data_IF_108417100752
#
_entry.id   IF_108417100752
#
_cell.length_a   1.000
_cell.length_b   1.000
_cell.length_c   1.000
_cell.angle_alpha   90.00
_cell.angle_beta   90.00
_cell.angle_gamma   90.00
#
_symmetry.space_group_name_H-M   'P 1'
#
loop_
_entity.id
_entity.type
_entity.pdbx_description
1 polymer ?
#
# COMPACT_ATOMS: atom_id res chain seq x y z
N UNK A 1 -3.59 -10.54 0.42
CA UNK A 1 -4.71 -10.08 -0.20
C UNK A 1 -5.01 -8.74 0.82
N UNK A 2 -5.03 -8.82 2.00
CA UNK A 2 -5.53 -7.93 2.86
C UNK A 2 -4.37 -6.63 3.14
N UNK A 3 -3.26 -6.76 2.60
CA UNK A 3 -2.33 -6.22 2.41
C UNK A 3 -2.33 -4.81 1.28
N UNK A 4 -2.45 -5.86 0.17
CA UNK A 4 -3.04 -5.36 -0.91
C UNK A 4 -4.11 -4.35 -1.46
N UNK A 5 -5.02 -4.88 -0.35
CA UNK A 5 -5.74 -4.17 -0.38
C UNK A 5 -6.00 -2.85 0.46
N UNK A 6 -5.07 -2.41 1.45
CA UNK A 6 -5.29 -1.23 1.56
C UNK A 6 -3.85 -0.69 1.11
N UNK A 7 -3.22 -1.09 0.35
CA UNK A 7 -2.30 -0.28 -0.50
C UNK A 7 -3.44 0.17 -2.11
N UNK A 8 -4.32 -0.57 -2.34
CA UNK A 8 -5.49 -0.31 -3.59
C UNK A 8 -6.39 1.19 -2.46
N UNK A 9 -6.70 0.76 -1.55
CA UNK A 9 -7.21 1.66 -0.75
C UNK A 9 -6.57 3.09 -0.71
N UNK A 10 -5.75 3.01 -0.02
CA UNK A 10 -4.06 3.97 0.16
C UNK A 10 -4.62 5.00 -1.64
N UNK A 11 -3.88 4.16 -2.27
CA UNK A 11 -4.40 4.48 -4.16
C UNK A 11 -5.24 5.52 -4.34
N UNK A 12 -6.64 4.98 -3.87
CA UNK A 12 -8.09 5.56 -4.42
C UNK A 12 -7.97 6.88 -3.38
N UNK A 13 -7.15 6.85 -2.31
CA UNK A 13 -7.50 7.85 -1.84
C UNK A 13 -5.80 9.04 -1.95
N UNK A 14 -5.07 8.67 -2.55
CA UNK A 14 -4.11 9.51 -3.21
C UNK A 14 -4.88 10.22 -4.61
N UNK A 15 -5.68 9.40 -5.21
CA UNK A 15 -6.66 10.02 -6.63
C UNK A 15 -7.53 11.38 -5.85
N UNK A 16 -8.74 11.20 -4.68
CA UNK A 16 -8.83 12.06 -3.82
C UNK A 16 -8.58 13.16 -3.47
N UNK A 17 -7.39 13.24 -3.13
CA UNK A 17 -6.68 13.96 -2.40
C UNK A 17 -5.57 14.54 -3.32
N UNK A 18 -5.99 16.32 -3.68
CA UNK A 18 -5.24 17.07 -4.23
C UNK A 18 -3.58 17.25 -4.18
N UNK A 19 -3.52 16.92 -3.17
CA UNK A 19 -1.87 17.04 -2.28
C UNK A 19 -1.19 15.58 -3.16
N UNK A 20 -1.79 14.59 -3.89
CA UNK A 20 -0.65 13.33 -3.77
C UNK A 20 -0.80 13.41 -5.95
N UNK A 21 -1.85 13.99 -6.25
CA UNK A 21 -2.23 13.86 -7.54
C UNK A 21 -0.74 14.09 -8.25
N UNK A 22 -0.16 15.28 -7.82
CA UNK A 22 1.13 15.34 -8.53
C UNK A 22 2.24 14.51 -8.22
N UNK A 23 2.56 13.73 -7.57
CA UNK A 23 3.18 12.50 -7.45
C UNK A 23 2.54 11.21 -8.29
N UNK A 24 1.59 10.96 -7.65
CA UNK A 24 0.55 10.02 -8.87
C UNK A 24 1.28 10.34 -10.12
N UNK A 25 1.23 11.06 -10.78
CA UNK A 25 1.66 11.65 -12.37
C UNK A 25 3.16 11.31 -12.36
N UNK A 26 3.75 11.82 -11.49
CA UNK A 26 5.12 10.99 -11.69
C UNK A 26 5.50 9.55 -11.32
N UNK A 27 4.83 8.97 -10.70
CA UNK A 27 4.57 7.53 -10.58
C UNK A 27 3.80 6.40 -11.90
N UNK A 28 3.27 7.34 -12.77
CA UNK A 28 2.10 6.70 -13.86
C UNK A 28 2.62 5.19 -13.99
N UNK A 29 4.26 5.29 -14.57
CA UNK A 29 4.79 3.91 -15.08
C UNK A 29 4.58 3.19 -14.00
N UNK A 30 4.89 3.19 -12.88
CA UNK A 30 4.71 2.31 -11.43
C UNK A 30 3.07 1.74 -11.58
N UNK A 31 1.94 2.88 -11.38
CA UNK A 31 1.04 1.67 -11.54
C UNK A 31 0.20 1.36 -12.52
N UNK A 32 0.88 1.56 -13.92
CA UNK A 32 0.15 1.27 -15.35
C UNK A 32 -0.60 -0.03 -15.42
N UNK A 33 0.10 -1.00 -14.91
CA UNK A 33 -0.73 -2.50 -14.46
C UNK A 33 -1.91 -2.48 -13.95
N UNK A 34 -2.16 -1.62 -12.80
CA UNK A 34 -3.11 -1.72 -11.79
C UNK A 34 -4.73 -0.74 -12.58
N UNK A 35 -4.69 -0.51 -13.48
CA UNK A 35 -5.61 0.42 -14.47
C UNK A 35 -6.03 1.98 -13.93
N UNK A 36 -7.60 1.52 -14.08
CA UNK A 36 -8.33 2.64 -13.47
C UNK A 36 -8.60 1.98 -12.04
N UNK A 37 -8.02 2.51 -10.26
CA UNK A 37 -8.75 2.36 -9.89
C UNK A 37 -9.60 3.13 -8.79
N UNK A 38 -10.09 4.08 -9.23
CA UNK A 38 -10.92 5.18 -8.21
C UNK A 38 -12.35 4.72 -8.55
N UNK A 39 -12.71 4.31 -9.66
CA UNK A 39 -14.52 3.70 -10.26
C UNK A 39 -14.79 2.41 -10.17
N UNK A 40 -13.59 1.36 -9.18
CA UNK A 40 -13.64 0.04 -8.99
C UNK A 40 -13.06 -0.63 -7.65
N UNK A 41 -14.17 -1.43 -7.12
CA UNK A 41 -14.14 -1.66 -5.69
C UNK A 41 -12.80 -3.19 -6.04
N UNK A 42 -12.52 -3.46 -4.72
CA UNK A 42 -11.10 -3.94 -4.66
C UNK A 42 -11.14 -5.86 -5.33
N UNK A 43 -12.30 -6.47 -4.88
CA UNK A 43 -12.69 -7.52 -4.60
C UNK A 43 -12.84 -7.54 -6.66
N UNK A 44 -13.90 -6.53 -7.38
CA UNK A 44 -13.92 -6.60 -9.08
C UNK A 44 -12.04 -6.72 -9.25
N UNK A 45 -11.52 -5.66 -8.89
CA UNK A 45 -9.98 -5.15 -9.54
C UNK A 45 -9.24 -6.60 -8.95
N UNK A 46 -9.51 -6.85 -8.22
CA UNK A 46 -8.72 -8.21 -7.45
C UNK A 46 -8.56 -9.56 -8.66
N UNK A 47 -9.74 -9.99 -9.00
CA UNK A 47 -9.69 -11.20 -9.61
C UNK A 47 -9.53 -10.77 -11.25
N UNK A 48 -9.09 -9.41 -11.12
CA UNK A 48 -8.18 -9.18 -12.61
C UNK A 48 -6.59 -9.03 -12.36
N UNK A 49 -6.50 -8.45 -11.68
CA UNK A 49 -5.08 -8.55 -11.21
C UNK A 49 -3.95 -9.50 -10.40
N UNK A 50 -4.97 -9.98 -9.89
CA UNK A 50 -3.92 -11.05 -8.68
C UNK A 50 -2.66 -11.45 -9.17
N UNK A 51 -2.35 -11.56 -10.17
CA UNK A 51 -1.55 -11.87 -11.23
C UNK A 51 -0.15 -11.19 -10.91
N UNK A 52 -0.24 -10.09 -10.92
CA UNK A 52 0.21 -8.96 -10.40
C UNK A 52 1.48 -9.06 -9.74
N UNK A 53 0.93 -9.62 -8.44
CA UNK A 53 1.43 -9.92 -6.69
C UNK A 53 1.81 -11.15 -7.02
N UNK A 54 1.76 -12.51 -7.98
CA UNK A 54 1.97 -13.87 -7.80
C UNK A 54 3.85 -13.22 -7.90
N UNK A 55 4.16 -14.25 -7.15
CA UNK A 55 5.60 -14.81 -7.29
C UNK A 55 6.37 -15.79 -8.35
N UNK A 56 7.16 -14.91 -9.16
CA UNK A 56 7.55 -15.63 -10.34
C UNK A 56 8.11 -17.10 -10.02
N UNK A 57 8.02 -17.77 -10.33
CA UNK A 57 8.61 -19.43 -10.00
C UNK A 57 9.42 -19.52 -10.95
N UNK A 58 10.40 -20.17 -11.08
CA UNK A 58 11.47 -20.96 -11.64
C UNK A 58 10.29 -21.82 -12.22
N UNK A 59 10.27 -22.32 -13.38
CA UNK A 59 9.92 -23.46 -14.22
C UNK A 59 11.00 -23.60 -15.39
N UNK A 60 10.87 -25.36 -15.12
CA UNK A 60 11.33 -26.23 -16.46
C UNK A 60 10.81 -25.29 -17.76
N UNK A 61 11.61 -24.69 -18.59
CA UNK A 61 10.78 -24.17 -19.78
C UNK A 61 10.56 -25.39 -21.09
N UNK A 62 9.55 -25.96 -21.25
CA UNK A 62 9.54 -26.71 -22.35
C UNK A 62 9.40 -26.14 -23.48
N UNK A 63 9.09 -24.99 -23.82
CA UNK A 63 9.29 -24.18 -24.75
C UNK A 63 9.39 -23.00 -24.83
N UNK A 64 10.52 -22.26 -25.73
CA UNK A 64 11.09 -20.75 -25.71
C UNK A 64 9.80 -19.72 -25.61
N UNK A 65 10.12 -19.39 -24.52
CA UNK A 65 8.89 -18.23 -24.67
C UNK A 65 9.11 -16.83 -25.68
N UNK A 66 8.69 -16.36 -26.04
CA UNK A 66 9.00 -14.93 -27.03
C UNK A 66 8.66 -13.60 -26.07
N UNK A 67 8.29 -14.16 -25.03
CA UNK A 67 7.74 -12.76 -24.36
C UNK A 67 8.74 -12.12 -23.48
N UNK A 68 8.80 -10.73 -23.90
CA UNK A 68 10.20 -10.13 -23.03
C UNK A 68 10.54 -9.85 -21.67
N UNK A 69 9.36 -10.49 -20.67
CA UNK A 69 9.77 -10.27 -19.78
C UNK A 69 10.19 -11.61 -18.83
N UNK A 70 10.41 -12.55 -19.76
CA UNK A 70 11.18 -13.77 -19.21
C UNK A 70 12.19 -14.52 -20.20
N UNK A 71 13.25 -14.46 -19.35
CA UNK A 71 14.51 -14.97 -20.04
C UNK A 71 14.71 -16.27 -19.79
N UNK A 72 14.94 -17.11 -21.16
CA UNK A 72 15.26 -18.45 -21.16
C UNK A 72 17.05 -18.91 -21.34
N UNK A 73 17.24 -19.70 -20.23
CA UNK A 73 18.84 -19.64 -20.36
C UNK A 73 19.00 -21.28 -20.76
N UNK A 74 19.84 -21.85 -20.87
CA UNK A 74 20.15 -23.00 -22.03
C UNK A 74 21.45 -23.10 -20.35
N UNK A 75 21.60 -24.27 -19.42
CA UNK A 75 22.38 -24.41 -18.74
C UNK A 75 22.88 -25.90 -18.92
N UNK A 76 24.35 -26.04 -18.93
CA UNK A 76 25.38 -27.04 -18.60
C UNK A 76 24.96 -27.84 -17.56
N UNK A 77 24.52 -29.00 -17.40
CA UNK A 77 24.29 -29.88 -16.48
C UNK A 77 25.79 -30.61 -15.83
N UNK A 78 27.13 -30.46 -17.07
CA UNK A 78 28.41 -31.23 -16.82
C UNK A 78 28.90 -29.88 -15.96
N UNK A 79 28.81 -28.78 -15.91
CA UNK A 79 29.44 -27.88 -15.29
C UNK A 79 29.41 -27.67 -13.21
N UNK A 80 29.86 -27.00 -13.08
CA UNK A 80 30.12 -26.80 -11.21
C UNK A 80 28.77 -25.88 -10.98
N UNK A 81 27.88 -26.50 -10.17
CA UNK A 81 26.91 -26.13 -9.61
C UNK A 81 26.72 -24.51 -9.22
N UNK A 82 27.91 -24.35 -8.67
CA UNK A 82 28.37 -23.05 -7.74
C UNK A 82 28.90 -21.77 -9.17
N UNK A 83 28.99 -22.48 -10.51
CA UNK A 83 29.98 -21.61 -11.02
C UNK A 83 28.36 -21.28 -11.91
N UNK A 84 27.51 -22.10 -11.92
CA UNK A 84 26.44 -22.16 -12.87
C UNK A 84 25.40 -20.86 -12.17
N UNK A 85 24.91 -21.11 -10.94
CA UNK A 85 24.58 -20.44 -10.10
C UNK A 85 24.95 -18.58 -9.83
N UNK A 86 26.79 -18.74 -10.18
CA UNK A 86 27.03 -16.87 -10.42
C UNK A 86 26.93 -16.62 -11.88
N UNK A 87 26.85 -17.31 -12.49
CA UNK A 87 26.64 -17.00 -13.79
C UNK A 87 25.07 -16.91 -14.45
N UNK A 88 24.39 -17.26 -13.82
CA UNK A 88 22.37 -17.37 -14.18
C UNK A 88 22.68 -15.63 -13.51
N UNK A 89 22.92 -15.51 -12.24
CA UNK A 89 22.89 -14.19 -11.39
C UNK A 89 23.42 -13.07 -11.95
N UNK A 90 24.42 -13.54 -12.59
CA UNK A 90 25.22 -12.40 -13.12
C UNK A 90 24.26 -11.71 -14.40
N UNK A 91 23.93 -12.65 -15.34
CA UNK A 91 23.09 -12.58 -16.41
C UNK A 91 21.04 -12.08 -15.96
N UNK A 92 20.89 -12.35 -14.73
CA UNK A 92 19.38 -11.94 -14.44
C UNK A 92 19.54 -10.32 -14.20
N UNK A 93 20.80 -10.06 -13.16
CA UNK A 93 21.06 -8.92 -12.78
C UNK A 93 21.30 -7.40 -13.44
N UNK A 94 21.97 -7.90 -14.54
CA UNK A 94 22.14 -7.61 -15.92
C UNK A 94 20.81 -7.22 -16.62
N UNK A 95 20.29 -8.30 -16.92
CA UNK A 95 18.73 -7.59 -17.19
C UNK A 95 17.90 -6.98 -16.80
N UNK A 96 17.86 -7.11 -15.49
CA UNK A 96 16.83 -6.07 -14.22
C UNK A 96 17.42 -4.98 -14.41
N UNK A 97 18.97 -4.59 -14.40
CA UNK A 97 19.30 -3.22 -14.25
C UNK A 97 19.18 -2.97 -15.96
N UNK A 98 19.28 -3.56 -17.36
CA UNK A 98 18.65 -3.09 -18.65
C UNK A 98 17.22 -2.59 -18.45
N UNK A 99 16.76 -3.40 -18.05
CA UNK A 99 14.87 -3.10 -17.83
C UNK A 99 14.89 -1.66 -16.91
N UNK A 100 14.80 -1.76 -15.69
CA UNK A 100 15.18 -0.69 -14.74
C UNK A 100 15.56 1.19 -15.45
N UNK A 101 16.75 0.87 -16.27
CA UNK A 101 16.98 1.77 -17.16
C UNK A 101 15.95 2.47 -17.98
N UNK A 102 15.54 1.07 -19.33
CA UNK A 102 14.20 1.57 -19.91
C UNK A 102 13.20 2.48 -19.18
N UNK A 103 12.84 1.52 -18.34
CA UNK A 103 11.92 2.52 -17.14
C UNK A 103 12.14 4.08 -16.65
N UNK A 104 13.29 4.63 -17.03
CA UNK A 104 13.65 5.51 -16.22
C UNK A 104 14.08 5.41 -14.81
N UNK A 105 13.62 3.91 -14.14
CA UNK A 105 14.23 4.08 -12.52
C UNK A 105 15.78 3.85 -12.48
N UNK A 106 16.49 4.36 -11.41
CA UNK A 106 18.19 3.96 -10.95
C UNK A 106 17.86 2.80 -9.86
N UNK A 107 18.67 2.27 -10.75
CA UNK A 107 18.67 0.72 -10.42
C UNK A 107 19.18 0.58 -8.63
N UNK A 108 20.08 1.63 -8.60
CA UNK A 108 20.90 1.62 -6.98
C UNK A 108 19.64 2.34 -5.80
N UNK A 109 18.72 2.96 -6.68
CA UNK A 109 17.53 3.71 -5.33
C UNK A 109 16.54 2.14 -4.92
N UNK A 110 16.50 0.97 -5.69
CA UNK A 110 15.69 -0.03 -5.65
C UNK A 110 16.72 -1.33 -4.89
N UNK A 111 17.05 -0.95 -3.33
CA UNK A 111 17.79 -1.49 -2.82
C UNK A 111 16.27 -3.15 -2.20
N UNK A 112 16.82 -3.53 -3.23
CA UNK A 112 15.62 -4.82 -3.26
C UNK A 112 16.35 -6.11 -1.56
N UNK A 113 15.60 -6.02 -0.61
CA UNK A 113 15.45 -6.52 0.58
C UNK A 113 14.11 -7.38 1.11
N UNK A 114 13.63 -7.58 -0.61
CA UNK A 114 12.77 -8.19 -0.19
C UNK A 114 12.80 -9.40 -0.92
N UNK A 115 12.80 -10.87 -0.11
CA UNK A 115 13.04 -11.66 -0.64
C UNK A 115 11.58 -12.35 -2.11
N UNK A 116 10.75 -11.57 -2.22
CA UNK A 116 9.68 -11.08 -3.02
C UNK A 116 10.02 -11.36 -4.50
N UNK A 117 9.57 -11.98 -5.75
CA UNK A 117 10.07 -12.13 -6.75
C UNK A 117 9.18 -10.82 -7.47
N UNK A 118 8.02 -10.91 -6.87
CA UNK A 118 7.05 -9.85 -7.13
C UNK A 118 7.38 -8.20 -7.94
N UNK A 119 6.68 -7.62 -8.86
CA UNK A 119 7.17 -6.38 -8.64
C UNK A 119 6.72 -5.11 -7.89
N UNK A 120 5.58 -5.77 -7.19
CA UNK A 120 4.94 -4.99 -6.60
C UNK A 120 5.47 -5.45 -4.98
N UNK A 121 6.43 -5.70 -4.76
CA UNK A 121 6.86 -6.78 -2.94
C UNK A 121 7.08 -5.30 -1.88
N UNK A 122 6.32 -6.20 -0.79
CA UNK A 122 5.90 -4.99 0.43
C UNK A 122 7.57 -4.59 1.10
N UNK A 123 7.94 -3.65 1.13
CA UNK A 123 9.05 -2.81 2.04
C UNK A 123 8.60 -3.42 3.29
N UNK A 124 8.35 -3.78 3.75
CA UNK A 124 8.30 -4.07 5.48
C UNK A 124 7.48 -5.69 5.78
N UNK A 125 8.19 -6.27 6.72
CA UNK A 125 8.40 -7.72 6.93
C UNK A 125 6.58 -7.83 7.37
N UNK A 126 6.53 -6.77 8.23
CA UNK A 126 4.82 -7.12 8.93
C UNK A 126 4.29 -5.70 9.13
N UNK A 127 2.83 -5.98 8.38
CA UNK A 127 2.11 -4.84 8.48
C UNK A 127 1.23 -5.39 9.56
N UNK A 128 0.88 -4.06 10.20
CA UNK A 128 -0.17 -3.87 11.41
C UNK A 128 -1.20 -3.66 10.87
N UNK A 129 -2.09 -4.85 9.83
CA UNK A 129 -2.97 -4.02 9.11
C UNK A 129 -4.35 -3.47 9.50
N UNK A 130 -4.30 -4.23 10.60
CA UNK A 130 -5.68 -3.69 11.71
C UNK A 130 -5.85 -2.35 12.13
N UNK A 131 -4.20 -2.12 12.26
CA UNK A 131 -4.18 -0.54 12.91
C UNK A 131 -4.01 0.60 11.62
N UNK A 132 -3.64 0.36 10.32
CA UNK A 132 -3.40 1.01 9.43
C UNK A 132 -4.95 0.86 8.99
N UNK A 133 -5.51 -0.30 8.72
CA UNK A 133 -7.30 -0.11 8.46
C UNK A 133 -8.13 1.18 8.88
N UNK A 134 -7.52 0.99 10.17
CA UNK A 134 -8.95 1.66 11.55
C UNK A 134 -8.36 3.28 11.06
N UNK A 135 -6.68 3.35 11.10
CA UNK A 135 -6.20 4.96 10.61
C UNK A 135 -7.01 5.87 9.00
N UNK A 136 -7.15 4.33 8.30
CA UNK A 136 -7.49 5.28 7.05
C UNK A 136 -9.02 5.23 7.20
N UNK A 137 -9.69 4.60 7.66
CA UNK A 137 -11.20 4.51 8.25
C UNK A 137 -11.25 6.40 8.81
N UNK A 138 -10.38 6.51 9.94
CA UNK A 138 -10.34 8.12 10.21
C UNK A 138 -10.29 9.05 9.65
N UNK A 139 -9.11 8.91 8.11
CA UNK A 139 -8.87 9.12 7.65
C UNK A 139 -10.37 9.75 6.62
N UNK A 140 -10.61 8.69 6.20
CA UNK A 140 -11.77 8.99 5.20
C UNK A 140 -12.66 9.79 5.59
N UNK A 141 -13.26 9.72 6.96
CA UNK A 141 -14.65 10.66 7.93
C UNK A 141 -13.40 12.01 8.02
N UNK A 142 -12.21 12.28 8.01
CA UNK A 142 -11.52 13.62 8.13
C UNK A 142 -11.63 14.05 6.37
N UNK A 143 -11.94 13.76 5.44
CA UNK A 143 -11.63 14.09 4.01
C UNK A 143 -13.38 14.47 3.95
N UNK A 144 -14.36 13.22 4.16
CA UNK A 144 -15.97 13.73 3.73
C UNK A 144 -16.25 15.34 4.47
N UNK A 145 -15.32 15.30 5.79
CA UNK A 145 -16.16 16.40 6.62
C UNK A 145 -14.85 17.67 6.47
N UNK A 146 -14.35 17.26 5.25
CA UNK A 146 -13.37 18.88 4.68
C UNK A 146 -12.69 19.47 5.99
N UNK A 147 -11.75 18.25 6.13
CA UNK A 147 -10.50 17.96 7.06
C UNK A 147 -10.82 19.54 8.27
N UNK A 148 -11.80 19.00 9.03
CA UNK A 148 -12.06 20.23 9.77
C UNK A 148 -10.96 20.22 11.15
N UNK A 149 -10.72 21.04 12.29
CA UNK A 149 -9.91 21.20 13.20
C UNK A 149 -10.24 20.06 14.11
N UNK A 150 -9.41 19.27 14.56
CA UNK A 150 -9.47 18.31 15.77
C UNK A 150 -10.01 18.33 16.78
N UNK A 151 -10.96 18.77 17.07
CA UNK A 151 -11.27 18.77 18.64
C UNK A 151 -12.25 18.19 19.07
N UNK A 152 -13.04 18.34 20.11
CA UNK A 152 -14.23 17.79 20.52
C UNK A 152 -15.49 17.58 19.46
N UNK A 153 -15.77 18.80 18.83
CA UNK A 153 -16.54 18.74 17.93
C UNK A 153 -16.46 17.62 16.51
N UNK A 154 -15.11 17.50 16.31
CA UNK A 154 -14.60 16.31 15.05
C UNK A 154 -14.76 14.92 15.38
N UNK A 155 -14.46 14.87 17.36
CA UNK A 155 -14.70 13.45 17.84
C UNK A 155 -16.07 13.08 17.88
N UNK A 156 -16.99 14.00 18.29
CA UNK A 156 -18.52 13.66 18.14
C UNK A 156 -19.22 12.96 16.43
N UNK A 157 -18.36 13.81 15.69
CA UNK A 157 -19.22 13.49 14.45
C UNK A 157 -18.35 12.27 13.76
N UNK A 158 -16.51 11.91 14.07
CA UNK A 158 -16.29 10.92 14.18
C UNK A 158 -16.92 9.70 14.75
N UNK A 159 -17.67 9.57 15.81
CA UNK A 159 -18.14 8.68 16.93
C UNK A 159 -19.28 8.21 16.21
N UNK A 160 -20.06 8.98 16.06
CA UNK A 160 -21.74 8.86 15.26
C UNK A 160 -21.39 8.30 13.98
N UNK A 161 -20.12 8.55 12.94
CA UNK A 161 -19.98 8.05 11.74
C UNK A 161 -19.59 6.73 11.76
N UNK A 162 -18.61 6.13 13.22
CA UNK A 162 -18.24 4.71 13.52
C UNK A 162 -19.41 4.63 14.00
N UNK A 163 -20.52 4.83 14.83
CA UNK A 163 -21.53 3.99 15.40
C UNK A 163 -22.87 3.86 14.11
N UNK A 164 -22.81 4.64 12.92
CA UNK A 164 -23.86 4.20 12.15
C UNK A 164 -23.48 2.83 10.94
N UNK A 165 -21.86 2.54 11.12
CA UNK A 165 -21.39 1.71 10.36
C UNK A 165 -21.40 0.32 10.94
N UNK A 166 -22.45 -0.63 10.14
CA UNK A 166 -22.60 -2.60 10.10
C UNK A 166 -21.24 -2.85 11.13
N UNK A 167 -21.58 -3.33 12.32
CA UNK A 167 -20.70 -4.17 13.32
C UNK A 167 -19.17 -4.63 12.34
N UNK A 168 -18.43 -3.91 12.09
CA UNK A 168 -17.39 -4.28 11.75
C UNK A 168 -15.91 -4.32 12.57
N UNK A 169 -15.17 -5.14 11.92
CA UNK A 169 -13.69 -4.90 12.80
C UNK A 169 -13.38 -3.81 13.41
N UNK A 170 -13.51 -2.36 12.98
CA UNK A 170 -13.56 -1.59 13.30
C UNK A 170 -13.97 -1.00 14.84
N UNK A 171 -15.19 -1.32 15.47
CA UNK A 171 -15.62 -1.35 16.57
C UNK A 171 -14.94 -1.68 18.15
N UNK A 172 -13.96 -2.65 17.37
CA UNK A 172 -12.95 -3.58 18.49
C UNK A 172 -11.37 -2.47 18.56
N UNK A 173 -11.50 -1.55 17.53
CA UNK A 173 -9.77 -1.08 17.32
C UNK A 173 -9.91 0.06 17.87
N UNK A 174 -11.20 0.77 17.66
CA UNK A 174 -10.85 2.32 18.33
C UNK A 174 -11.82 2.12 19.99
N UNK A 175 -10.80 1.38 20.26
CA UNK A 175 -10.88 1.12 21.69
C UNK A 175 -11.24 2.79 22.89
N UNK A 176 -10.42 3.52 22.16
CA UNK A 176 -10.37 4.83 23.08
C UNK A 176 -11.06 6.12 22.62
N UNK A 177 -12.05 5.87 21.33
CA UNK A 177 -12.94 6.61 21.63
C UNK A 177 -13.69 6.76 22.37
N UNK A 178 -14.21 8.39 23.23
CA UNK A 178 -15.61 8.02 23.90
C UNK A 178 -16.78 8.07 23.59
N UNK A 179 -17.28 7.39 24.77
CA UNK A 179 -18.82 6.99 24.39
C UNK A 179 -19.40 8.24 23.91
N UNK A 180 -21.01 8.07 23.33
CA UNK A 180 -21.83 9.24 23.75
C UNK A 180 -22.46 9.68 24.95
N UNK A 181 -22.29 8.89 26.05
CA UNK A 181 -22.41 9.25 27.28
C UNK A 181 -21.41 10.34 27.60
N UNK A 182 -19.79 10.09 26.95
CA UNK A 182 -18.79 10.53 27.86
C UNK A 182 -18.72 12.13 27.44
N UNK A 183 -19.36 12.47 26.11
CA UNK A 183 -19.42 13.81 25.38
C UNK A 183 -20.64 14.79 26.16
N UNK A 184 -21.33 13.89 26.73
CA UNK A 184 -22.74 14.39 27.83
C UNK A 184 -21.92 15.02 28.95
N UNK A 185 -20.87 13.79 29.51
CA UNK A 185 -20.31 14.55 30.91
C UNK A 185 -19.26 15.43 30.66
N UNK A 186 -18.43 15.33 29.78
CA UNK A 186 -17.33 15.91 29.25
C UNK A 186 -17.25 17.32 28.05
N UNK A 187 -17.21 18.53 28.85
CA UNK A 187 -17.73 19.69 27.57
C UNK A 187 -16.44 20.71 27.01
N UNK A 188 -15.42 19.79 27.13
CA UNK A 188 -14.00 20.82 27.03
C UNK A 188 -12.90 20.66 26.48
N UNK A 189 -12.44 20.78 25.39
CA UNK A 189 -11.33 19.72 24.16
C UNK A 189 -10.26 19.67 25.67
N UNK A 190 -10.27 20.35 26.72
CA UNK A 190 -8.81 19.65 27.41
C UNK A 190 -9.24 18.35 28.55
N UNK A 191 -10.47 17.51 28.23
CA UNK A 191 -11.17 16.40 28.60
C UNK A 191 -10.77 15.47 27.91
N UNK A 192 -10.66 15.80 25.89
CA UNK A 192 -10.40 14.76 25.44
C UNK A 192 -8.61 14.74 24.62
N UNK A 193 -7.96 15.87 25.32
CA UNK A 193 -6.84 15.96 24.82
C UNK A 193 -5.84 14.47 24.60
N UNK A 194 -5.92 13.84 25.21
CA UNK A 194 -5.54 12.55 24.52
C UNK A 194 -6.16 11.76 23.81
N UNK A 195 -7.27 11.25 23.69
CA UNK A 195 -7.42 11.00 22.02
C UNK A 195 -7.55 12.31 20.85
N UNK A 196 -7.58 13.48 21.71
CA UNK A 196 -7.44 14.72 20.45
C UNK A 196 -5.90 14.60 19.49
N UNK A 197 -4.50 14.07 20.41
CA UNK A 197 -3.66 13.67 20.11
C UNK A 197 -3.56 12.31 19.76
N UNK A 198 -4.08 11.35 19.85
CA UNK A 198 -3.98 9.97 19.12
C UNK A 198 -4.07 10.11 17.85
N UNK A 199 -5.56 10.75 17.76
CA UNK A 199 -6.29 10.92 16.28
C UNK A 199 -5.21 11.80 15.46
N UNK A 200 -4.97 13.08 15.76
CA UNK A 200 -3.85 13.53 15.04
C UNK A 200 -2.52 12.88 15.00
N UNK A 201 -1.88 12.34 14.97
CA UNK A 201 -0.94 10.90 15.19
C UNK A 201 -1.55 9.98 13.91
N UNK A 202 -2.79 9.40 14.35
CA UNK A 202 -3.32 8.68 13.45
C UNK A 202 -3.61 8.92 11.79
N UNK A 203 -3.82 10.50 11.86
CA UNK A 203 -4.00 11.34 10.46
C UNK A 203 -2.91 11.32 9.78
N UNK A 204 -1.85 12.03 10.75
CA UNK A 204 -0.20 12.09 10.23
C UNK A 204 0.37 11.00 9.66
N UNK A 205 -0.18 9.82 10.25
CA UNK A 205 0.07 8.18 10.05
C UNK A 205 -0.03 7.89 8.16
N UNK A 206 -1.34 8.05 8.24
CA UNK A 206 -1.68 8.18 6.83
C UNK A 206 -1.05 9.26 5.83
N UNK A 207 -0.98 10.28 5.99
CA UNK A 207 -0.75 11.04 5.28
C UNK A 207 1.18 10.84 5.05
N UNK A 208 1.41 9.94 5.69
CA UNK A 208 2.98 9.64 5.35
C UNK A 208 2.79 8.13 4.50
N UNK A 209 1.92 7.75 5.16
CA UNK A 209 1.49 6.44 3.96
C UNK A 209 1.12 6.58 2.57
N UNK A 210 -0.20 7.63 2.41
CA UNK A 210 -0.29 8.25 1.17
C UNK A 210 0.68 8.66 0.80
N UNK A 211 1.86 9.85 1.12
CA UNK A 211 2.75 9.81 0.25
C UNK A 211 3.85 9.13 -0.02
N UNK A 212 4.30 8.02 0.80
CA UNK A 212 4.72 6.72 0.28
C UNK A 212 4.38 6.33 -1.26
N UNK A 213 2.79 5.48 -1.22
CA UNK A 213 1.78 5.20 -2.14
C UNK A 213 2.01 5.84 -3.12
N UNK A 214 1.86 7.43 -3.03
CA UNK A 214 1.53 8.29 -4.27
C UNK A 214 3.22 8.59 -4.98
N UNK A 215 4.18 8.02 -4.55
CA UNK A 215 5.52 7.60 -5.05
C UNK A 215 6.12 6.52 -5.37
N UNK A 216 4.88 5.40 -5.75
CA UNK A 216 5.42 4.59 -6.30
C UNK A 216 5.67 2.90 -4.65
N UNK A 217 5.42 3.54 -3.37
CA UNK A 217 6.28 2.70 -2.48
C UNK A 217 5.20 2.31 -1.34
N UNK A 218 4.96 1.37 -1.21
CA UNK A 218 3.89 0.86 0.59
C UNK A 218 4.61 0.18 1.33
N UNK A 219 4.62 0.79 2.35
CA UNK A 219 5.17 0.85 3.51
C UNK A 219 5.26 -0.92 3.96
#
# INVERSE_FOLDING_TARGET
KQHIRLWFECLQLCHQDERFVSNLTKSKYFYAEWGDVTNVNFDTWWKDKQHLFEDKIVHEVKKISKSPEVLTLSIPLDENISSIIMQVKQIVEQRQTEKLLQLGIDPNSVKSKSSSTSKYAFTQKELKGLFHYVNLEIYKIYLDLSRPPINRKFLIELRKNFDARPRSLLKKSIVNLPQSKDFERYKTNADFEDVIRSIRRSIKSVEKTLLNVSNGKFP
#
